data_IF_188785073876
#
_entry.id   IF_188785073876
#
_cell.length_a   1.000
_cell.length_b   1.000
_cell.length_c   1.000
_cell.angle_alpha   90.00
_cell.angle_beta   90.00
_cell.angle_gamma   90.00
#
_symmetry.space_group_name_H-M   'P 1'
#
loop_
_entity.id
_entity.type
_entity.pdbx_description
1 polymer ?
#
# COMPACT_ATOMS: atom_id res chain seq x y z
N UNK A 1 0.29 10.07 12.76
CA UNK A 1 1.27 8.66 12.34
C UNK A 1 0.35 7.72 12.86
N UNK A 2 0.07 6.38 11.27
CA UNK A 2 -0.02 5.59 12.19
C UNK A 2 1.17 4.80 13.03
N UNK A 3 0.41 4.29 14.11
CA UNK A 3 1.45 3.48 15.08
C UNK A 3 2.39 2.08 14.14
N UNK A 4 3.31 2.14 14.72
CA UNK A 4 4.30 1.30 14.48
C UNK A 4 3.52 -0.21 14.21
N UNK A 5 2.33 -0.42 15.01
CA UNK A 5 1.41 -1.90 15.64
C UNK A 5 0.47 -1.91 13.82
N UNK A 6 -0.29 -0.75 13.56
CA UNK A 6 -0.67 -0.07 12.30
C UNK A 6 -0.09 -0.64 11.16
N UNK A 7 1.29 0.13 11.03
CA UNK A 7 2.02 0.30 9.86
C UNK A 7 2.82 -1.17 9.59
N UNK A 8 2.92 -2.11 10.48
CA UNK A 8 3.29 -3.62 10.64
C UNK A 8 2.55 -4.03 9.98
N UNK A 9 1.08 -4.00 11.03
CA UNK A 9 -0.09 -4.80 10.12
C UNK A 9 -0.68 -4.64 8.87
N UNK A 10 -0.37 -3.24 8.56
CA UNK A 10 -0.29 -2.69 6.87
C UNK A 10 0.27 -3.49 6.08
N UNK A 11 1.60 -3.45 6.19
CA UNK A 11 2.74 -4.22 5.85
C UNK A 11 2.69 -5.62 5.29
N UNK A 12 2.12 -6.31 6.76
CA UNK A 12 1.78 -7.42 6.41
C UNK A 12 0.86 -8.34 5.54
N UNK A 13 -0.22 -7.13 5.46
CA UNK A 13 -1.03 -7.61 4.61
C UNK A 13 -0.84 -7.03 2.78
N UNK A 14 -0.03 -6.48 2.38
CA UNK A 14 1.00 -6.38 1.49
C UNK A 14 1.49 -7.04 0.82
N UNK A 15 1.02 -7.36 -0.54
CA UNK A 15 2.53 -8.71 -1.27
C UNK A 15 3.81 -8.01 -1.41
N UNK A 16 4.68 -8.73 -2.01
CA UNK A 16 6.06 -8.21 -2.10
C UNK A 16 6.11 -6.85 -3.23
N UNK A 17 5.05 -7.21 -4.67
CA UNK A 17 4.90 -6.32 -5.50
C UNK A 17 4.14 -5.13 -4.65
N UNK A 18 3.23 -5.22 -3.70
CA UNK A 18 2.80 -3.55 -3.34
C UNK A 18 3.77 -3.14 -2.05
N UNK A 19 4.61 -4.04 -1.61
CA UNK A 19 5.51 -3.34 -0.40
C UNK A 19 6.46 -2.74 -1.18
N UNK A 20 6.88 -3.48 -2.43
CA UNK A 20 8.23 -2.63 -3.26
C UNK A 20 7.69 -1.14 -4.02
N UNK A 21 6.17 -1.55 -4.82
CA UNK A 21 5.79 -0.40 -5.21
C UNK A 21 5.98 0.52 -4.17
N UNK A 22 5.29 0.80 -3.14
CA UNK A 22 5.81 1.39 -1.77
C UNK A 22 6.78 2.08 -1.42
N UNK A 23 7.37 1.23 -1.50
CA UNK A 23 9.01 1.78 -1.33
C UNK A 23 9.54 2.53 -1.87
N UNK A 24 9.31 1.94 -3.56
CA UNK A 24 9.86 3.18 -4.60
C UNK A 24 8.72 4.29 -4.53
N UNK A 25 7.37 4.33 -4.23
CA UNK A 25 6.57 5.84 -4.46
C UNK A 25 6.94 6.56 -2.93
N UNK A 26 7.74 5.69 -2.13
CA UNK A 26 9.03 6.34 -0.82
C UNK A 26 9.65 7.11 -1.11
N UNK A 27 10.26 6.60 -2.44
CA UNK A 27 11.67 6.84 -2.54
C UNK A 27 11.42 7.94 -3.91
N UNK A 28 10.30 8.95 -3.80
CA UNK A 28 9.74 9.94 -5.18
C UNK A 28 10.26 9.21 -6.60
N UNK A 29 9.83 8.25 -6.54
CA UNK A 29 10.04 7.31 -7.95
C UNK A 29 9.07 7.57 -8.64
N UNK A 30 8.90 7.85 -10.21
CA UNK A 30 7.90 8.30 -11.03
C UNK A 30 7.02 6.53 -11.52
N UNK A 31 5.81 6.84 -11.68
CA UNK A 31 4.76 5.94 -12.11
C UNK A 31 5.43 4.42 -13.27
N UNK A 32 6.05 5.19 -13.67
CA UNK A 32 6.84 4.72 -15.40
C UNK A 32 7.86 3.91 -15.00
N UNK A 33 9.14 4.42 -13.49
CA UNK A 33 9.93 3.56 -13.60
C UNK A 33 9.51 2.67 -12.00
N UNK A 34 8.63 2.82 -11.70
CA UNK A 34 7.98 1.30 -11.05
C UNK A 34 7.29 0.62 -11.57
N UNK A 35 6.76 0.63 -12.79
CA UNK A 35 5.82 -0.14 -13.35
C UNK A 35 7.10 -0.76 -14.54
N UNK A 36 8.03 -0.13 -14.77
CA UNK A 36 9.82 -0.93 -15.01
C UNK A 36 10.36 -1.75 -13.79
N UNK A 37 10.62 -1.51 -12.78
CA UNK A 37 11.11 -2.22 -11.80
C UNK A 37 10.13 -3.36 -11.42
N UNK A 38 8.44 -3.32 -11.50
CA UNK A 38 7.91 -4.20 -11.06
C UNK A 38 7.19 -4.97 -12.29
N UNK A 39 7.87 -5.06 -13.33
CA UNK A 39 7.56 -4.85 -14.55
C UNK A 39 5.70 -5.47 -15.05
N UNK A 40 5.05 -4.53 -14.35
CA UNK A 40 3.59 -3.89 -14.49
C UNK A 40 3.69 -2.78 -15.06
N UNK A 41 2.33 -2.90 -15.72
CA UNK A 41 2.06 -1.51 -16.38
C UNK A 41 1.74 -0.49 -15.87
N UNK A 42 1.76 1.13 -16.32
CA UNK A 42 1.72 2.22 -15.35
C UNK A 42 0.19 2.37 -14.73
N UNK A 43 -0.49 1.60 -15.58
CA UNK A 43 -2.32 1.45 -15.21
C UNK A 43 -2.24 0.35 -13.88
N UNK A 44 -1.91 -0.73 -13.91
CA UNK A 44 -1.58 -1.36 -12.94
C UNK A 44 -0.41 -1.04 -11.62
N UNK A 45 0.34 -0.12 -11.58
CA UNK A 45 0.96 0.54 -10.75
C UNK A 45 0.09 1.47 -9.63
N UNK A 46 -0.53 1.99 -10.90
CA UNK A 46 -1.48 3.06 -10.15
C UNK A 46 -3.34 2.25 -9.36
N UNK A 47 -3.91 1.47 -10.14
CA UNK A 47 -4.64 0.80 -9.51
C UNK A 47 -4.11 -0.20 -8.37
N UNK A 48 -2.88 -1.03 -8.08
CA UNK A 48 -2.21 -1.32 -7.14
C UNK A 48 -2.51 -0.19 -6.04
N UNK A 49 -1.99 0.85 -6.50
CA UNK A 49 -1.49 2.31 -5.49
C UNK A 49 -2.46 2.31 -4.94
N UNK A 50 -3.71 2.96 -5.30
CA UNK A 50 -4.82 2.88 -4.84
C UNK A 50 -5.64 2.15 -3.94
N UNK A 51 -5.53 0.84 -4.15
CA UNK A 51 -5.43 -0.44 -3.08
C UNK A 51 -4.37 -0.41 -1.65
N UNK A 52 -3.47 -0.04 -1.99
CA UNK A 52 -2.57 0.38 -0.92
C UNK A 52 -2.93 1.17 -0.02
N UNK A 53 -3.53 2.51 -0.57
CA UNK A 53 -3.87 3.91 -0.17
C UNK A 53 -5.42 3.42 0.84
N UNK A 54 -6.35 2.56 -0.06
CA UNK A 54 -7.27 2.26 0.71
C UNK A 54 -7.51 1.30 1.59
N UNK A 55 -6.45 0.33 2.11
CA UNK A 55 -5.48 -0.06 3.10
C UNK A 55 -5.26 0.43 3.87
N UNK A 56 -4.52 1.22 3.74
CA UNK A 56 -3.51 2.07 4.75
C UNK A 56 -4.66 3.06 5.28
N UNK A 57 -6.04 3.22 4.82
CA UNK A 57 -7.15 4.56 4.82
C UNK A 57 -7.84 3.66 6.18
N UNK A 58 -8.05 1.98 5.81
CA UNK A 58 -8.42 1.08 6.11
C UNK A 58 -7.99 0.87 7.74
N UNK A 59 -6.54 0.45 7.55
CA UNK A 59 -6.23 0.21 8.73
C UNK A 59 -6.18 1.48 9.63
N UNK A 60 -6.28 2.19 9.21
CA UNK A 60 -6.31 3.56 10.20
C UNK A 60 -7.52 3.87 10.93
N UNK A 61 -8.80 3.41 10.02
CA UNK A 61 -9.95 3.13 10.52
C UNK A 61 -10.77 2.23 11.20
N UNK A 62 -10.06 1.12 10.72
CA UNK A 62 -10.57 -0.17 11.20
C UNK A 62 -10.23 -0.19 12.75
N UNK A 63 -9.61 0.57 13.33
CA UNK A 63 -9.43 1.18 15.13
C UNK A 63 -11.15 1.24 15.51
N UNK A 64 -11.98 1.45 14.45
CA UNK A 64 -13.04 1.99 14.94
C UNK A 64 -14.42 1.35 15.07
N UNK A 65 -14.41 0.24 14.24
CA UNK A 65 -15.06 -1.12 13.66
C UNK A 65 -15.09 -2.19 14.11
N UNK A 66 -15.28 -2.57 15.00
CA UNK A 66 -15.44 -3.78 15.85
C UNK A 66 -17.05 -3.97 15.71
N UNK A 67 -17.39 -4.51 14.69
CA UNK A 67 -18.55 -4.58 14.46
C UNK A 67 -18.67 -6.16 15.02
N UNK A 68 -19.65 -6.25 16.14
CA UNK A 68 -19.89 -7.44 17.14
C UNK A 68 -20.88 -8.22 16.02
N UNK A 69 -21.08 -9.82 16.35
CA UNK A 69 -21.55 -10.93 15.59
C UNK A 69 -22.21 -11.16 16.65
#
# INVERSE_FOLDING_TARGET
GMSSDQWEAFLAQLDDQQQQLLSLKQAQKSDGEIAKILSCTPKQAQKRWTQVLELAWKTRNSEGSLVEE
#
